data_IF_894438314499
#
_entry.id   IF_894438314499
#
_cell.length_a   1.000
_cell.length_b   1.000
_cell.length_c   1.000
_cell.angle_alpha   90.00
_cell.angle_beta   90.00
_cell.angle_gamma   90.00
#
_symmetry.space_group_name_H-M   'P 1'
#
loop_
_entity.id
_entity.type
_entity.pdbx_description
1 polymer ?
#
# COMPACT_ATOMS: atom_id res chain seq x y z
N UNK A 1 33.12 52.73 27.90
CA UNK A 1 34.60 51.78 27.83
C UNK A 1 34.19 50.32 27.71
N UNK A 2 33.98 50.21 26.67
CA UNK A 2 35.08 49.29 25.72
C UNK A 2 34.93 47.77 25.82
N UNK A 3 34.57 46.73 25.27
CA UNK A 3 34.59 46.53 23.93
C UNK A 3 33.93 45.60 23.66
N UNK A 4 33.21 45.56 22.51
CA UNK A 4 32.87 44.81 21.32
C UNK A 4 33.88 43.60 20.56
N UNK A 5 33.84 42.39 20.26
CA UNK A 5 34.37 41.60 19.72
C UNK A 5 33.44 40.65 19.34
N UNK A 6 33.09 40.37 18.39
CA UNK A 6 32.97 40.28 16.57
C UNK A 6 34.25 39.35 16.59
N UNK A 7 33.72 37.87 15.98
CA UNK A 7 34.82 36.77 15.29
C UNK A 7 33.31 36.18 13.96
N UNK A 8 33.62 36.96 13.40
CA UNK A 8 33.72 36.45 11.66
C UNK A 8 34.50 35.42 11.27
N UNK A 9 34.37 34.40 10.87
CA UNK A 9 35.10 33.74 9.53
C UNK A 9 34.32 32.04 9.70
N UNK A 10 34.46 31.93 8.39
CA UNK A 10 35.03 31.40 7.14
C UNK A 10 34.36 30.58 6.57
N UNK A 11 33.18 30.88 5.15
CA UNK A 11 33.04 30.44 4.45
C UNK A 11 34.39 28.92 4.09
N UNK A 12 33.67 27.32 4.27
CA UNK A 12 34.29 26.87 3.16
C UNK A 12 33.03 25.66 2.57
N UNK A 13 32.45 26.56 1.09
CA UNK A 13 32.30 26.12 0.17
C UNK A 13 32.72 24.51 0.01
N UNK A 14 32.37 23.51 0.38
CA UNK A 14 32.49 21.97 -0.32
C UNK A 14 31.25 21.67 -1.68
N UNK A 15 31.11 22.05 -2.60
CA UNK A 15 30.89 21.15 -3.86
C UNK A 15 31.54 19.97 -3.91
N UNK A 16 30.85 19.18 -3.40
CA UNK A 16 30.66 17.61 -4.10
C UNK A 16 30.00 17.28 -5.31
N UNK A 17 30.53 17.52 -6.25
CA UNK A 17 30.24 16.88 -7.86
C UNK A 17 29.53 15.77 -8.14
N UNK A 18 28.53 15.35 -7.57
CA UNK A 18 28.02 14.23 -7.74
C UNK A 18 27.17 14.31 -9.20
N UNK A 19 28.30 13.87 -10.36
CA UNK A 19 27.71 13.90 -12.03
C UNK A 19 26.32 12.91 -12.04
N UNK A 20 24.87 13.89 -12.29
CA UNK A 20 23.56 13.01 -12.78
C UNK A 20 24.29 12.76 -13.87
N UNK A 21 24.37 11.70 -14.20
CA UNK A 21 24.37 11.23 -15.29
C UNK A 21 22.77 10.58 -15.59
N UNK A 22 22.14 11.48 -16.43
CA UNK A 22 21.01 11.64 -17.36
C UNK A 22 20.81 10.31 -17.81
N UNK A 23 19.60 9.39 -17.02
CA UNK A 23 19.75 8.64 -18.13
C UNK A 23 17.88 9.20 -19.01
N UNK A 24 18.41 9.44 -20.15
CA UNK A 24 17.73 9.67 -20.95
C UNK A 24 16.59 8.56 -22.04
N UNK A 25 16.32 8.15 -21.10
CA UNK A 25 15.50 6.58 -21.62
C UNK A 25 14.15 7.67 -21.34
N UNK A 26 13.98 8.17 -22.97
CA UNK A 26 12.73 8.61 -23.16
C UNK A 26 11.53 7.27 -23.31
N UNK A 27 10.89 6.94 -21.75
CA UNK A 27 9.86 6.11 -22.37
C UNK A 27 8.66 6.77 -22.64
N UNK A 28 8.34 5.93 -23.63
CA UNK A 28 6.94 6.54 -24.41
C UNK A 28 5.90 6.13 -23.60
N UNK A 29 5.19 7.24 -23.05
CA UNK A 29 3.64 6.86 -22.96
C UNK A 29 2.82 6.36 -23.68
N UNK A 30 2.69 6.03 -24.63
CA UNK A 30 2.22 4.76 -24.90
C UNK A 30 2.64 3.47 -24.63
N UNK A 31 3.95 2.93 -24.05
CA UNK A 31 4.26 1.80 -24.03
C UNK A 31 3.12 1.64 -22.20
N UNK A 32 2.58 2.10 -21.89
CA UNK A 32 2.34 1.50 -20.55
C UNK A 32 0.87 1.64 -20.23
N UNK A 33 -0.22 2.07 -21.29
CA UNK A 33 -1.30 1.82 -21.47
C UNK A 33 -1.55 0.05 -21.76
N UNK A 34 -0.33 -0.12 -22.43
CA UNK A 34 -0.37 -2.00 -22.63
C UNK A 34 0.45 -2.45 -21.40
N UNK A 35 0.38 -1.75 -20.12
CA UNK A 35 0.85 -2.72 -18.67
C UNK A 35 -0.08 -4.48 -19.15
N UNK A 36 0.39 -4.87 -19.59
CA UNK A 36 -0.20 -6.43 -19.34
C UNK A 36 -1.46 -6.65 -20.23
N UNK A 37 -1.36 -7.20 -21.42
CA UNK A 37 -2.53 -7.80 -21.68
C UNK A 37 -3.15 -8.92 -20.79
N UNK A 38 -4.37 -8.86 -20.44
CA UNK A 38 -5.39 -10.02 -19.51
C UNK A 38 -4.41 -11.31 -19.41
N UNK A 39 -4.12 -11.97 -20.29
CA UNK A 39 -3.21 -13.15 -20.11
C UNK A 39 -2.37 -12.87 -19.36
N UNK A 40 -0.88 -11.99 -19.11
CA UNK A 40 -0.23 -12.27 -18.43
C UNK A 40 0.15 -11.47 -17.18
N UNK A 41 -1.75 -10.60 -16.92
CA UNK A 41 -1.86 -10.58 -15.42
C UNK A 41 -2.00 -12.12 -14.45
N UNK A 42 -2.58 -13.09 -15.76
CA UNK A 42 -3.01 -14.46 -15.43
C UNK A 42 -1.83 -15.42 -15.01
N UNK A 43 -0.98 -14.91 -15.64
CA UNK A 43 0.44 -15.55 -15.74
C UNK A 43 1.39 -15.39 -14.38
N UNK A 44 0.96 -13.93 -14.26
CA UNK A 44 1.90 -13.08 -13.01
C UNK A 44 1.41 -13.95 -11.57
N UNK A 45 0.04 -14.45 -11.81
CA UNK A 45 -0.45 -15.26 -10.59
C UNK A 45 -0.01 -16.62 -10.34
N UNK A 46 0.90 -16.83 -11.31
CA UNK A 46 1.50 -18.44 -10.89
C UNK A 46 3.06 -18.06 -10.90
N UNK A 47 3.84 -17.30 -10.81
CA UNK A 47 5.04 -16.92 -10.94
C UNK A 47 5.43 -16.32 -9.73
N UNK A 48 6.18 -17.38 -8.75
CA UNK A 48 6.94 -16.91 -7.42
C UNK A 48 7.77 -15.42 -8.01
N UNK A 49 7.57 -14.28 -7.72
CA UNK A 49 8.39 -13.45 -7.64
C UNK A 49 9.21 -13.41 -6.68
N UNK A 50 10.90 -12.94 -7.65
CA UNK A 50 12.19 -13.44 -6.74
C UNK A 50 11.84 -12.28 -5.90
N UNK A 51 12.46 -11.99 -4.83
CA UNK A 51 12.33 -10.53 -3.97
C UNK A 51 12.87 -9.86 -4.17
N UNK A 52 14.18 -9.70 -5.00
CA UNK A 52 14.55 -7.94 -6.03
C UNK A 52 13.45 -8.06 -6.86
N UNK A 53 12.62 -8.64 -7.70
CA UNK A 53 11.37 -8.16 -8.76
C UNK A 53 10.32 -7.59 -7.87
N UNK A 54 9.96 -8.05 -6.80
CA UNK A 54 8.67 -7.75 -6.00
C UNK A 54 9.25 -5.99 -5.59
N UNK A 55 10.70 -6.11 -4.99
CA UNK A 55 11.13 -4.19 -4.58
C UNK A 55 11.07 -3.40 -5.94
N UNK A 56 11.79 -3.85 -7.14
CA UNK A 56 11.51 -2.93 -8.19
C UNK A 56 10.26 -2.44 -8.86
N UNK A 57 9.13 -3.65 -8.73
CA UNK A 57 8.24 -3.62 -9.40
C UNK A 57 7.25 -2.42 -8.52
N UNK A 58 7.37 -3.02 -7.09
CA UNK A 58 6.93 -1.33 -5.96
C UNK A 58 6.96 -0.57 -6.22
N UNK A 59 8.96 0.05 -5.99
CA UNK A 59 9.52 1.33 -6.20
C UNK A 59 8.78 1.85 -7.89
N UNK A 60 8.65 1.00 -8.67
CA UNK A 60 8.30 1.69 -10.18
C UNK A 60 6.83 1.96 -10.66
N UNK A 61 5.68 0.87 -9.58
CA UNK A 61 4.61 1.66 -9.64
C UNK A 61 4.34 2.76 -8.30
N UNK A 62 5.06 2.93 -7.58
CA UNK A 62 5.01 3.85 -6.95
C UNK A 62 5.23 5.23 -7.21
N UNK A 63 6.73 5.27 -8.60
CA UNK A 63 6.90 6.73 -9.63
C UNK A 63 6.17 6.47 -10.46
N UNK A 64 5.79 5.77 -11.09
CA UNK A 64 4.69 6.19 -12.31
C UNK A 64 3.02 6.82 -11.61
N UNK A 65 2.85 6.14 -10.59
CA UNK A 65 1.44 6.52 -10.36
C UNK A 65 1.56 7.51 -9.23
N UNK A 66 2.77 8.51 -9.06
CA UNK A 66 3.48 9.38 -7.98
C UNK A 66 2.21 9.00 -6.42
N UNK A 67 2.49 7.80 -5.77
CA UNK A 67 1.95 7.27 -4.77
C UNK A 67 3.13 7.33 -3.67
N UNK A 68 2.64 7.73 -2.38
CA UNK A 68 3.09 7.62 -1.42
C UNK A 68 3.17 6.46 -0.77
N UNK A 69 3.17 5.81 -0.09
CA UNK A 69 3.08 4.37 0.07
C UNK A 69 3.18 4.82 1.99
N UNK A 70 2.15 4.55 3.05
CA UNK A 70 2.07 5.45 4.40
C UNK A 70 1.49 4.13 4.94
N UNK A 71 0.84 2.93 5.06
CA UNK A 71 0.03 2.19 5.85
C UNK A 71 0.38 0.68 4.90
N UNK A 72 0.82 -0.15 5.66
CA UNK A 72 1.05 -1.73 5.27
C UNK A 72 0.24 -2.33 6.80
N UNK A 73 -0.75 -3.18 6.23
CA UNK A 73 -2.50 -4.00 6.96
C UNK A 73 -1.98 -4.94 6.74
N UNK A 74 -2.22 -5.83 7.99
CA UNK A 74 -2.07 -7.36 8.02
C UNK A 74 -3.86 -8.07 8.50
N UNK A 75 -4.84 -8.45 7.34
CA UNK A 75 -6.22 -8.54 7.90
C UNK A 75 -6.27 -10.30 7.69
N UNK A 76 -6.73 -11.22 9.09
CA UNK A 76 -6.90 -12.54 9.07
C UNK A 76 -8.11 -12.89 8.76
N UNK A 77 -8.29 -14.32 8.76
CA UNK A 77 -9.68 -14.57 9.29
C UNK A 77 -9.85 -15.54 10.44
N UNK A 78 -11.14 -15.23 11.39
CA UNK A 78 -10.94 -16.27 12.58
C UNK A 78 -11.68 -17.75 12.15
N UNK A 79 -12.01 -17.83 11.33
CA UNK A 79 -12.47 -19.22 10.69
C UNK A 79 -11.60 -19.06 8.83
N UNK A 80 -11.24 -20.47 8.82
CA UNK A 80 -10.13 -20.54 7.86
C UNK A 80 -10.91 -20.42 6.86
N UNK A 81 -10.07 -19.42 5.29
CA UNK A 81 -11.07 -19.52 4.28
C UNK A 81 -9.85 -20.65 3.84
N UNK A 82 -10.05 -21.31 2.76
CA UNK A 82 -9.56 -22.42 2.20
C UNK A 82 -9.32 -22.38 0.13
N UNK A 83 -10.65 -21.50 0.23
CA UNK A 83 -10.85 -20.55 -1.16
C UNK A 83 -10.01 -19.08 -1.78
N UNK A 84 -9.08 -19.49 -2.92
CA UNK A 84 -8.48 -17.98 -3.14
C UNK A 84 -9.60 -16.69 -3.12
N UNK A 85 -10.79 -17.71 -4.30
CA UNK A 85 -11.85 -17.07 -4.48
C UNK A 85 -12.55 -16.49 -3.75
N UNK A 86 -13.05 -17.07 -2.68
CA UNK A 86 -13.68 -16.55 -1.84
C UNK A 86 -13.40 -15.57 -0.89
N UNK A 87 -11.93 -15.66 -0.42
CA UNK A 87 -11.11 -14.67 -0.02
C UNK A 87 -10.83 -13.23 -0.47
N UNK A 88 -10.78 -13.09 -2.33
CA UNK A 88 -10.80 -12.40 -3.14
C UNK A 88 -12.24 -11.68 -3.04
N UNK A 89 -13.19 -12.62 -2.48
CA UNK A 89 -14.60 -12.08 -2.78
C UNK A 89 -15.04 -10.74 -1.49
N UNK A 90 -14.86 -11.59 -0.34
CA UNK A 90 -14.72 -11.07 0.99
C UNK A 90 -13.71 -10.06 0.90
N UNK A 91 -12.41 -9.86 0.21
CA UNK A 91 -11.53 -8.62 0.19
C UNK A 91 -11.88 -7.51 -0.78
N UNK A 92 -12.84 -7.83 -1.96
CA UNK A 92 -13.45 -7.26 -2.64
C UNK A 92 -14.35 -6.12 -1.79
N UNK A 93 -14.91 -6.97 -1.47
CA UNK A 93 -16.52 -6.31 -0.81
C UNK A 93 -15.83 -5.37 0.22
N UNK A 94 -14.71 -5.83 1.15
CA UNK A 94 -13.84 -4.66 2.38
C UNK A 94 -13.50 -3.70 1.82
N UNK A 95 -12.64 -3.51 0.79
CA UNK A 95 -12.41 -2.28 0.13
C UNK A 95 -13.01 -1.22 0.02
N UNK A 96 -14.53 -1.95 -0.87
CA UNK A 96 -15.60 -1.15 -1.43
C UNK A 96 -16.26 -0.63 0.31
N UNK A 97 -16.46 -1.26 0.98
CA UNK A 97 -16.86 -0.71 1.92
C UNK A 97 -16.04 0.24 2.80
N UNK A 98 -14.73 -0.15 2.46
CA UNK A 98 -13.52 0.75 3.15
C UNK A 98 -13.78 2.34 2.94
N UNK A 99 -13.42 2.30 0.94
CA UNK A 99 -13.81 3.37 0.64
C UNK A 99 -14.87 4.30 0.87
N UNK A 100 -16.47 3.57 0.66
CA UNK A 100 -17.62 4.41 1.29
C UNK A 100 -17.57 4.91 2.97
N UNK A 101 -16.94 4.01 3.50
CA UNK A 101 -16.77 4.54 5.17
C UNK A 101 -15.90 5.96 4.73
N UNK A 102 -14.60 5.97 4.26
CA UNK A 102 -14.05 7.16 4.20
C UNK A 102 -14.48 8.18 3.28
N UNK A 103 -14.32 7.77 1.73
CA UNK A 103 -14.84 9.04 0.84
C UNK A 103 -16.46 9.31 1.18
N UNK A 104 -17.73 8.13 1.50
CA UNK A 104 -18.47 8.13 1.37
C UNK A 104 -18.57 7.52 -0.29
N UNK A 105 -20.23 7.13 -0.16
CA UNK A 105 -21.00 5.95 -1.08
C UNK A 105 -20.75 7.03 -2.75
N UNK A 106 -21.16 8.39 -2.43
CA UNK A 106 -20.96 9.03 -3.96
C UNK A 106 -19.88 9.52 -4.23
N UNK A 107 -18.78 9.12 -3.57
CA UNK A 107 -17.22 10.03 -3.84
C UNK A 107 -16.61 9.24 -5.01
N UNK A 108 -16.18 9.92 -6.04
CA UNK A 108 -15.30 9.42 -7.39
C UNK A 108 -14.04 9.72 -7.10
N UNK A 109 -13.52 9.91 -5.37
CA UNK A 109 -12.13 9.73 -4.71
C UNK A 109 -12.02 8.29 -4.23
N UNK A 110 -11.13 7.49 -4.40
CA UNK A 110 -10.52 6.11 -3.45
C UNK A 110 -9.46 6.12 -3.25
N UNK A 111 -8.96 5.50 -1.96
CA UNK A 111 -7.91 4.93 -1.44
C UNK A 111 -7.31 4.63 -2.57
N UNK A 112 -6.04 4.75 -2.96
CA UNK A 112 -4.67 4.03 -3.60
C UNK A 112 -4.30 2.64 -2.73
N UNK A 113 -4.72 1.82 -3.21
CA UNK A 113 -4.30 0.21 -2.59
C UNK A 113 -3.34 -0.68 -3.41
N UNK A 114 -2.51 -1.39 -2.47
CA UNK A 114 -2.15 -2.77 -3.24
C UNK A 114 -2.87 -3.59 -2.26
N UNK A 115 -3.05 -5.41 -2.51
CA UNK A 115 -3.37 -6.28 -2.08
C UNK A 115 -2.62 -7.55 -2.58
N UNK A 116 -2.36 -8.59 -1.50
CA UNK A 116 -2.01 -9.60 -1.31
C UNK A 116 -2.50 -10.41 -0.70
N UNK A 117 -3.01 -11.04 -1.25
CA UNK A 117 -3.75 -12.85 -0.56
C UNK A 117 -3.00 -13.74 -0.50
N UNK A 118 -2.34 -14.16 0.64
CA UNK A 118 -1.03 -15.03 1.16
C UNK A 118 -1.62 -16.61 1.52
N UNK A 119 -0.95 -17.58 1.35
CA UNK A 119 -1.88 -19.00 1.91
C UNK A 119 -0.64 -18.96 3.45
N UNK A 120 -0.82 -18.90 4.50
CA UNK A 120 -0.29 -19.28 5.51
C UNK A 120 -0.14 -21.20 5.34
N UNK A 121 0.91 -21.81 5.42
CA UNK A 121 0.71 -23.15 5.90
C UNK A 121 0.20 -23.10 7.01
N UNK A 122 -0.62 -22.81 7.95
CA UNK A 122 -0.80 -23.06 9.14
C UNK A 122 -2.29 -22.80 8.94
N UNK A 123 -2.95 -21.59 8.90
CA UNK A 123 -4.03 -21.22 9.26
C UNK A 123 -4.98 -20.41 7.79
N UNK A 124 -4.85 -20.99 6.60
CA UNK A 124 -5.40 -20.73 5.50
C UNK A 124 -5.05 -19.60 4.73
N UNK A 125 -5.83 -18.41 4.14
CA UNK A 125 -5.37 -17.37 3.46
C UNK A 125 -5.54 -16.32 4.59
N UNK A 126 -4.22 -15.37 4.15
CA UNK A 126 -4.82 -13.69 4.74
C UNK A 126 -4.49 -12.96 3.96
N UNK A 127 -4.54 -11.62 4.65
CA UNK A 127 -4.20 -10.44 3.42
C UNK A 127 -3.72 -9.56 4.02
N UNK A 128 -2.49 -8.90 3.21
CA UNK A 128 -1.79 -7.73 2.95
C UNK A 128 -1.89 -6.99 2.06
N UNK A 129 -2.47 -5.63 3.01
CA UNK A 129 -2.85 -4.62 2.16
C UNK A 129 -2.08 -3.22 2.58
N UNK A 130 -1.64 -2.35 1.38
CA UNK A 130 -0.94 -1.42 1.27
C UNK A 130 -1.51 -0.38 1.12
N UNK A 131 -1.41 0.56 1.38
CA UNK A 131 -2.34 2.08 1.30
C UNK A 131 -1.47 2.90 1.17
N UNK A 132 -1.49 3.89 -0.09
CA UNK A 132 -0.73 5.51 -0.26
C UNK A 132 -1.83 6.56 0.93
N UNK A 133 -0.71 7.50 0.96
CA UNK A 133 -0.95 8.33 1.68
C UNK A 133 -2.53 9.13 1.21
N UNK A 134 -3.47 9.67 1.60
CA UNK A 134 -4.71 9.37 0.83
C UNK A 134 -5.50 10.68 2.03
N UNK A 135 -4.59 11.49 3.17
CA UNK A 135 -4.85 12.73 3.91
C UNK A 135 -5.27 13.71 3.39
N UNK A 136 -4.01 14.32 2.13
CA UNK A 136 -4.44 15.20 1.45
C UNK A 136 -5.51 15.26 0.38
N UNK A 137 -5.91 14.02 0.60
CA UNK A 137 -7.41 13.74 -0.69
C UNK A 137 -8.50 13.98 -0.01
N UNK A 138 -8.50 14.33 0.88
CA UNK A 138 -9.91 14.53 2.12
C UNK A 138 -10.30 15.67 2.04
N UNK A 139 -11.35 16.23 0.93
CA UNK A 139 -11.89 17.74 1.08
C UNK A 139 -11.76 18.06 2.46
N UNK A 140 -12.28 19.12 2.56
CA UNK A 140 -12.54 20.25 3.78
C UNK A 140 -13.45 19.86 4.29
N UNK A 141 -14.62 19.63 3.29
CA UNK A 141 -16.39 19.37 4.10
C UNK A 141 -16.22 17.54 4.46
N UNK A 142 -15.39 16.70 3.98
CA UNK A 142 -15.72 15.45 4.01
C UNK A 142 -16.08 15.08 5.71
N UNK A 143 -16.72 14.25 5.93
CA UNK A 143 -16.84 13.46 7.32
C UNK A 143 -15.51 13.40 7.89
N UNK A 144 -14.62 13.04 7.03
CA UNK A 144 -12.67 12.50 7.24
C UNK A 144 -12.07 14.00 7.56
N UNK A 145 -12.34 15.05 7.65
CA UNK A 145 -11.19 15.82 8.22
C UNK A 145 -11.42 16.00 9.57
N UNK A 146 -12.20 14.58 10.22
CA UNK A 146 -12.34 14.21 11.31
C UNK A 146 -11.41 12.64 11.66
N UNK A 147 -11.05 12.14 10.27
CA UNK A 147 -10.57 11.24 10.52
C UNK A 147 -9.01 11.52 10.41
N UNK A 148 -8.38 12.79 10.58
CA UNK A 148 -7.09 13.37 10.35
C UNK A 148 -6.15 12.43 11.68
N UNK A 149 -6.94 11.57 12.43
CA UNK A 149 -6.59 10.90 13.58
C UNK A 149 -6.30 9.89 13.00
N UNK A 150 -5.17 9.11 12.92
CA UNK A 150 -4.44 7.53 12.80
C UNK A 150 -5.57 6.33 13.65
N UNK A 151 -6.42 6.94 14.76
CA UNK A 151 -7.24 5.89 15.73
C UNK A 151 -8.30 6.62 15.25
N UNK A 152 -8.90 7.01 14.22
CA UNK A 152 -9.93 7.01 13.85
C UNK A 152 -10.12 6.28 12.30
N UNK A 153 -8.90 6.13 11.41
CA UNK A 153 -8.87 5.69 10.50
C UNK A 153 -8.48 3.77 11.20
N UNK A 154 -7.87 3.72 12.19
CA UNK A 154 -7.68 2.19 12.55
C UNK A 154 -9.18 1.51 12.91
N UNK A 155 -10.09 2.37 13.47
CA UNK A 155 -11.02 2.05 14.23
C UNK A 155 -12.18 2.35 12.75
N UNK A 156 -12.04 2.60 11.70
CA UNK A 156 -12.74 2.32 10.50
C UNK A 156 -12.10 1.24 9.90
N UNK A 157 -11.00 0.62 9.73
CA UNK A 157 -10.49 -0.65 9.32
C UNK A 157 -10.98 -2.03 9.79
N UNK A 158 -10.60 -1.86 11.43
CA UNK A 158 -11.45 -2.47 12.01
C UNK A 158 -12.91 -2.93 11.85
N UNK A 159 -13.79 -1.84 12.17
CA UNK A 159 -15.43 -1.80 11.89
C UNK A 159 -15.73 -2.37 10.71
N UNK A 160 -14.79 -1.81 9.13
CA UNK A 160 -15.19 -2.39 8.30
C UNK A 160 -14.76 -3.80 7.75
N UNK A 161 -13.56 -4.31 8.08
CA UNK A 161 -13.11 -5.71 8.38
C UNK A 161 -14.25 -7.07 8.95
N UNK A 162 -14.19 -6.51 10.63
CA UNK A 162 -15.21 -7.34 10.85
C UNK A 162 -16.91 -7.19 10.82
N UNK A 163 -17.08 -6.25 9.82
CA UNK A 163 -18.65 -6.40 9.20
C UNK A 163 -18.54 -6.93 8.03
N UNK A 164 -17.66 -7.24 7.23
CA UNK A 164 -17.54 -7.59 5.69
C UNK A 164 -18.10 -9.04 5.88
N UNK A 165 -17.32 -9.92 6.28
CA UNK A 165 -18.18 -11.51 6.38
C UNK A 165 -17.82 -12.11 7.91
N UNK A 166 -18.99 -12.90 8.35
CA UNK A 166 -18.72 -13.73 9.81
C UNK A 166 -17.48 -14.10 9.93
N UNK A 167 -16.40 -14.23 8.85
CA UNK A 167 -15.35 -15.39 9.10
C UNK A 167 -14.26 -14.37 9.36
N UNK A 168 -14.16 -12.96 8.95
CA UNK A 168 -13.37 -11.82 9.41
C UNK A 168 -12.83 -12.42 10.71
N UNK A 169 -11.69 -12.08 11.48
CA UNK A 169 -10.85 -12.26 12.28
C UNK A 169 -10.58 -10.52 12.88
N UNK A 170 -11.02 -10.60 14.26
CA UNK A 170 -10.46 -9.03 14.35
C UNK A 170 -8.69 -8.91 14.65
N UNK A 171 -8.35 -7.90 13.98
CA UNK A 171 -7.13 -7.13 13.67
C UNK A 171 -6.50 -6.70 15.00
N UNK A 172 -5.57 -6.51 15.19
CA UNK A 172 -4.52 -6.46 16.56
C UNK A 172 -4.14 -5.17 15.99
N UNK A 173 -4.26 -4.03 16.58
CA UNK A 173 -3.82 -2.68 15.52
C UNK A 173 -3.22 -1.83 17.26
N UNK A 174 -2.57 -2.70 18.07
CA UNK A 174 -2.64 -1.78 18.99
C UNK A 174 -1.21 -2.93 19.96
N UNK A 175 -0.99 -4.21 19.36
CA UNK A 175 0.49 -4.82 20.52
C UNK A 175 1.84 -4.57 19.24
N UNK A 176 3.43 -5.12 19.71
CA UNK A 176 4.29 -4.52 18.96
C UNK A 176 4.32 -5.48 17.74
N UNK A 177 3.80 -6.14 17.86
CA UNK A 177 3.34 -7.18 16.14
C UNK A 177 2.18 -7.03 15.93
N UNK A 178 1.83 -5.45 15.61
CA UNK A 178 0.45 -4.88 15.22
C UNK A 178 0.41 -5.25 13.76
N UNK A 179 -1.37 -5.60 13.02
CA UNK A 179 -1.64 -6.17 11.99
C UNK A 179 -1.41 -4.65 11.35
N UNK A 180 -1.22 -3.32 11.60
CA UNK A 180 -0.98 -2.27 11.54
C UNK A 180 0.47 -1.28 10.98
N UNK A 181 1.24 -1.08 10.73
CA UNK A 181 2.33 -0.89 10.60
C UNK A 181 2.35 0.74 9.32
N UNK A 182 3.59 1.38 9.86
CA UNK A 182 3.70 2.56 9.05
C UNK A 182 4.89 2.42 8.23
N UNK A 183 5.06 2.75 6.99
CA UNK A 183 5.95 2.29 5.70
C UNK A 183 6.77 4.03 5.87
N UNK A 184 7.40 3.74 6.63
CA UNK A 184 8.71 5.10 6.58
C UNK A 184 9.18 5.53 5.29
N UNK A 185 9.61 4.03 4.19
CA UNK A 185 10.39 4.13 3.23
C UNK A 185 9.95 2.51 2.75
N UNK A 186 10.94 2.64 1.57
CA UNK A 186 10.23 1.66 0.33
C UNK A 186 10.89 0.00 1.30
N UNK A 187 11.81 0.38 2.26
CA UNK A 187 12.89 -0.77 2.43
C UNK A 187 11.98 -1.30 3.43
N UNK A 188 11.25 -0.60 4.49
CA UNK A 188 10.65 -1.04 5.45
C UNK A 188 9.33 -2.15 5.06
N UNK A 189 8.95 -1.60 3.29
CA UNK A 189 7.82 -2.07 2.95
C UNK A 189 8.29 -3.42 2.52
N UNK A 190 9.63 -3.49 1.98
CA UNK A 190 9.46 -4.75 1.69
C UNK A 190 10.09 -5.58 2.63
N UNK A 191 10.45 -5.22 3.68
CA UNK A 191 10.85 -6.04 4.70
C UNK A 191 9.76 -6.35 5.24
N UNK A 192 7.98 -6.11 5.19
CA UNK A 192 6.91 -6.35 5.84
C UNK A 192 6.68 -7.67 4.73
N UNK A 193 6.35 -7.17 3.13
CA UNK A 193 6.07 -7.65 2.37
C UNK A 193 7.04 -9.41 2.58
N UNK A 194 8.32 -9.60 2.39
CA UNK A 194 9.27 -10.53 2.04
C UNK A 194 9.45 -11.25 3.51
N UNK A 195 9.26 -10.71 4.88
CA UNK A 195 8.92 -11.48 6.32
C UNK A 195 8.32 -12.06 6.10
N UNK A 196 7.04 -12.12 5.19
CA UNK A 196 5.55 -12.79 5.36
C UNK A 196 5.98 -13.75 4.37
N UNK A 197 7.01 -13.37 2.93
CA UNK A 197 7.36 -14.14 1.81
C UNK A 197 8.21 -14.74 1.85
N UNK A 198 8.58 -15.34 2.90
CA UNK A 198 9.87 -15.85 4.17
C UNK A 198 9.76 -17.69 3.61
N UNK A 199 9.35 -18.11 3.34
CA UNK A 199 9.14 -19.24 3.00
C UNK A 199 7.93 -20.04 2.31
N UNK A 200 8.63 -20.23 0.95
CA UNK A 200 8.11 -21.36 0.06
C UNK A 200 6.41 -20.88 -0.11
N UNK A 201 6.10 -19.72 -0.68
CA UNK A 201 4.79 -19.37 -0.68
C UNK A 201 3.95 -18.21 -0.26
N UNK A 202 3.94 -17.12 -1.22
CA UNK A 202 3.25 -15.74 -1.35
C UNK A 202 2.54 -16.94 -2.33
N UNK A 203 1.42 -17.07 -2.51
CA UNK A 203 0.48 -17.75 -3.75
C UNK A 203 -0.08 -16.90 -4.61
N UNK A 204 -0.30 -15.64 -3.94
CA UNK A 204 -1.04 -14.59 -5.19
C UNK A 204 -1.06 -13.31 -4.96
N UNK A 205 -0.18 -12.60 -5.85
CA UNK A 205 -0.50 -10.54 -6.01
C UNK A 205 -1.96 -10.58 -5.96
N UNK A 206 -3.12 -10.28 -5.54
CA UNK A 206 -4.47 -9.84 -6.46
C UNK A 206 -4.56 -8.93 -7.38
N UNK A 207 -3.94 -8.63 -8.58
CA UNK A 207 -3.48 -7.63 -9.42
C UNK A 207 -5.51 -6.78 -10.03
N UNK A 208 -6.46 -7.88 -9.76
CA UNK A 208 -7.49 -7.39 -9.97
C UNK A 208 -8.36 -6.50 -8.90
N UNK A 209 -7.56 -6.86 -7.63
CA UNK A 209 -7.93 -5.75 -6.59
C UNK A 209 -7.23 -4.69 -6.01
N UNK A 210 -6.14 -4.21 -7.02
CA UNK A 210 -5.37 -2.84 -7.27
C UNK A 210 -6.28 -1.69 -7.41
N UNK A 211 -5.69 -0.62 -6.74
CA UNK A 211 -6.30 0.46 -7.42
C UNK A 211 -5.37 1.65 -7.30
N UNK A 212 -4.64 2.05 -7.69
CA UNK A 212 -3.72 3.03 -8.36
C UNK A 212 -3.35 4.34 -8.81
N UNK A 213 -4.79 4.62 -9.08
CA UNK A 213 -5.24 6.28 -9.47
C UNK A 213 -5.84 6.67 -8.45
N UNK A 214 -6.37 6.13 -7.61
CA UNK A 214 -7.81 6.76 -6.36
C UNK A 214 -8.90 7.35 -6.41
N UNK A 215 -9.14 6.66 -7.71
CA UNK A 215 -10.51 7.03 -8.46
C UNK A 215 -11.23 5.53 -8.53
N UNK A 216 -12.75 5.99 -8.08
CA UNK A 216 -13.68 4.87 -7.55
C UNK A 216 -14.11 4.05 -8.89
N UNK A 217 -13.80 4.01 -9.61
CA UNK A 217 -14.42 3.50 -11.28
C UNK A 217 -13.19 2.83 -11.87
N UNK A 218 -13.14 1.58 -11.59
CA UNK A 218 -12.11 0.85 -12.13
C UNK A 218 -11.63 -0.80 -11.31
N UNK A 219 -12.76 -1.52 -10.79
CA UNK A 219 -12.34 -3.01 -10.31
C UNK A 219 -12.80 -3.25 -11.68
N UNK A 220 -11.45 -3.70 -12.28
CA UNK A 220 -11.52 -4.12 -13.68
C UNK A 220 -11.85 -5.48 -13.48
#
# INVERSE_FOLDING_TARGET
>A
MIHQQSHQYSLLKNKKHCQHKAFNGIVNKKDFTEILPNQELVQANKKQFARSEVRNWLTTVSNLNNIKWEYFVTLTFRNEITSYEESKNVVSKFLKNLNNEIFGKRSKKSLQWLVFIEKSQYHGYHVHLIIGDFFEKLSTDSQIRRCGNEELFKYILEKTWNNVDQRTGKPDFHSFESSFQHIYNDEALYQYLTKQLGSVGSEVFAFDLMNLDGRYNKLI
#
